data_IF_588358763893
#
_entry.id   IF_588358763893
#
_cell.length_a   1.000
_cell.length_b   1.000
_cell.length_c   1.000
_cell.angle_alpha   90.00
_cell.angle_beta   90.00
_cell.angle_gamma   90.00
#
_symmetry.space_group_name_H-M   'P 1'
#
loop_
_entity.id
_entity.type
_entity.pdbx_description
1 polymer ?
#
# COMPACT_ATOMS: atom_id res chain seq x y z
N UNK A 1 -1.99 -13.90 5.24
CA UNK A 1 -2.02 -13.32 6.12
C UNK A 1 -3.79 -13.95 6.21
N UNK A 2 -3.72 -14.84 6.79
CA UNK A 2 -5.29 -15.49 7.07
C UNK A 2 -6.69 -14.92 8.54
N UNK A 3 -6.19 -14.40 9.48
CA UNK A 3 -6.39 -13.26 10.39
C UNK A 3 -7.74 -12.86 9.94
N UNK A 4 -8.90 -13.45 10.27
CA UNK A 4 -10.49 -13.10 9.70
C UNK A 4 -10.48 -11.61 10.41
N UNK A 5 -11.18 -10.52 9.38
CA UNK A 5 -10.90 -9.29 10.12
C UNK A 5 -12.20 -8.76 9.28
N UNK A 6 -12.84 -7.87 10.16
CA UNK A 6 -14.51 -7.60 10.06
C UNK A 6 -14.88 -6.00 9.60
N UNK A 7 -13.75 -5.26 10.49
CA UNK A 7 -13.77 -3.67 9.97
C UNK A 7 -12.75 -3.59 9.00
N UNK A 8 -13.40 -3.09 8.17
CA UNK A 8 -13.42 -1.98 6.73
C UNK A 8 -11.89 -1.53 6.95
N UNK A 9 -11.63 -0.75 7.83
CA UNK A 9 -10.17 0.07 7.96
C UNK A 9 -9.17 -1.28 7.97
N UNK A 10 -9.29 -2.27 8.86
CA UNK A 10 -8.49 -3.29 9.37
C UNK A 10 -8.26 -4.43 7.48
N UNK A 11 -9.39 -4.54 6.97
CA UNK A 11 -9.25 -5.20 6.00
C UNK A 11 -8.47 -4.37 4.80
N UNK A 12 -8.26 -2.89 4.68
CA UNK A 12 -8.06 -2.17 4.07
C UNK A 12 -6.09 -2.56 4.24
N UNK A 13 -5.94 -2.10 5.39
CA UNK A 13 -4.88 -2.36 6.16
C UNK A 13 -3.94 -3.81 5.61
N UNK A 14 -4.84 -5.27 6.14
CA UNK A 14 -4.67 -6.17 5.58
C UNK A 14 -3.78 -6.37 4.13
N UNK A 15 -5.27 -6.06 3.59
CA UNK A 15 -4.55 -5.78 2.26
C UNK A 15 -3.59 -5.03 1.57
N UNK A 16 -3.36 -4.19 1.57
CA UNK A 16 -2.40 -3.25 1.74
C UNK A 16 -1.22 -3.80 2.02
N UNK A 17 -0.84 -4.28 3.43
CA UNK A 17 0.09 -4.96 3.57
C UNK A 17 0.75 -5.93 2.89
N UNK A 18 -0.84 -7.19 2.57
CA UNK A 18 -0.08 -8.40 1.50
C UNK A 18 0.40 -7.73 -0.01
N UNK A 19 -0.15 -6.85 0.06
CA UNK A 19 0.54 -6.25 -1.28
C UNK A 19 1.53 -5.73 -1.94
N UNK A 20 2.64 -5.06 -0.55
CA UNK A 20 3.08 -4.35 -0.45
C UNK A 20 4.13 -5.54 -0.03
N UNK A 21 4.23 -6.37 0.12
CA UNK A 21 5.05 -7.69 0.47
C UNK A 21 4.89 -8.44 -1.08
N UNK A 22 3.68 -8.69 -1.82
CA UNK A 22 3.48 -9.13 -3.05
C UNK A 22 4.49 -8.51 -4.06
N UNK A 23 4.72 -7.03 -3.76
CA UNK A 23 5.17 -6.10 -4.98
C UNK A 23 6.35 -6.27 -4.16
N UNK A 24 7.41 -7.06 -3.85
CA UNK A 24 8.81 -7.22 -3.66
C UNK A 24 9.38 -6.15 -2.56
N UNK A 25 7.92 -6.28 -1.11
CA UNK A 25 8.21 -5.72 0.14
C UNK A 25 8.89 -4.12 -0.44
N UNK A 26 7.72 -3.79 -1.01
CA UNK A 26 7.45 -2.18 -1.37
C UNK A 26 7.45 -1.37 -0.36
N UNK A 27 7.84 0.02 0.13
CA UNK A 27 7.40 0.55 0.95
C UNK A 27 6.07 2.00 0.82
N UNK A 28 5.56 1.97 2.13
CA UNK A 28 4.06 2.58 2.07
C UNK A 28 4.45 3.96 1.30
N UNK A 29 5.70 4.72 1.07
CA UNK A 29 5.87 5.70 0.54
C UNK A 29 5.52 5.85 -1.01
N UNK A 30 6.20 4.27 -1.39
CA UNK A 30 6.07 3.93 -2.61
C UNK A 30 4.33 3.54 -3.49
N UNK A 31 4.10 2.62 -2.46
CA UNK A 31 2.45 2.40 -2.10
C UNK A 31 1.75 3.15 -2.17
N UNK A 32 1.57 4.01 -1.81
CA UNK A 32 1.24 5.63 -1.42
C UNK A 32 0.71 6.34 -2.93
N UNK A 33 1.67 5.68 -3.77
CA UNK A 33 1.96 6.75 -4.52
C UNK A 33 2.43 6.06 -5.97
N UNK A 34 1.57 4.71 -6.03
CA UNK A 34 1.38 3.94 -6.91
C UNK A 34 0.17 4.18 -8.07
N UNK A 35 0.37 4.99 -9.20
CA UNK A 35 -0.61 5.07 -10.13
C UNK A 35 -0.99 3.90 -11.32
N UNK A 36 -2.34 4.30 -11.62
CA UNK A 36 -3.00 2.93 -12.29
C UNK A 36 -1.84 2.90 -13.48
N UNK A 37 -1.39 3.92 -14.09
CA UNK A 37 -0.25 3.76 -15.21
C UNK A 37 0.57 3.19 -14.99
N UNK A 38 1.10 2.78 -13.64
CA UNK A 38 2.25 1.47 -13.09
C UNK A 38 1.88 0.40 -13.54
N UNK A 39 0.73 -0.08 -13.82
CA UNK A 39 0.50 -1.75 -13.79
C UNK A 39 -0.31 -1.59 -15.42
N UNK A 40 0.69 -1.81 -16.18
CA UNK A 40 0.41 -2.41 -17.82
C UNK A 40 0.65 -3.72 -17.88
N UNK A 41 -0.21 -4.74 -18.67
CA UNK A 41 0.15 -6.44 -18.79
C UNK A 41 0.06 -7.30 -17.76
N UNK A 42 -0.25 -6.82 -17.00
CA UNK A 42 0.62 -7.77 -15.41
C UNK A 42 1.69 -7.41 -14.88
N UNK A 43 2.12 -6.33 -15.67
CA UNK A 43 3.37 -5.84 -14.97
C UNK A 43 3.72 -4.55 -14.85
N UNK A 44 4.01 -4.80 -13.19
CA UNK A 44 4.55 -3.31 -11.85
C UNK A 44 5.35 -2.23 -12.49
N UNK A 45 5.34 -1.46 -12.82
CA UNK A 45 6.86 -0.71 -13.46
C UNK A 45 6.66 0.58 -12.60
N UNK A 46 7.95 0.86 -11.75
CA UNK A 46 7.63 2.04 -10.64
C UNK A 46 8.94 2.62 -10.71
N UNK A 47 9.11 3.79 -10.45
CA UNK A 47 10.65 4.05 -9.73
C UNK A 47 10.38 4.43 -8.11
N UNK A 48 11.31 3.70 -7.09
CA UNK A 48 11.55 4.15 -5.74
C UNK A 48 11.38 5.85 -5.63
N UNK A 49 10.26 6.42 -4.78
CA UNK A 49 10.16 7.50 -4.66
C UNK A 49 11.70 8.31 -3.93
N UNK A 50 12.19 7.90 -3.31
CA UNK A 50 13.60 7.43 -2.15
C UNK A 50 14.83 7.93 -3.10
N UNK A 51 15.15 7.49 -3.92
CA UNK A 51 16.85 7.07 -5.21
C UNK A 51 16.35 7.31 -6.46
N UNK A 52 14.88 6.85 -6.58
CA UNK A 52 14.44 7.25 -8.34
C UNK A 52 14.71 5.67 -9.05
N UNK A 53 15.24 4.70 -8.30
CA UNK A 53 15.57 3.45 -8.72
C UNK A 53 14.25 2.97 -9.59
N UNK A 54 14.67 2.56 -10.89
CA UNK A 54 13.35 2.02 -11.41
C UNK A 54 13.33 0.56 -11.08
N UNK A 55 11.95 -0.08 -10.79
CA UNK A 55 11.47 -1.42 -10.25
C UNK A 55 10.52 -1.91 -11.65
N UNK A 56 11.06 -2.86 -11.60
CA UNK A 56 9.91 -3.99 -12.30
C UNK A 56 9.44 -4.99 -11.82
N UNK A 57 8.70 -5.76 -11.81
CA UNK A 57 8.22 -6.72 -11.26
C UNK A 57 6.67 -7.19 -12.53
N UNK A 58 6.89 -8.54 -12.07
CA UNK A 58 5.17 -9.55 -12.71
C UNK A 58 4.28 -9.35 -11.66
N UNK A 59 3.04 -8.88 -11.68
CA UNK A 59 2.04 -9.31 -10.60
C UNK A 59 1.30 -10.64 -10.78
N UNK A 60 1.43 -11.17 -9.94
CA UNK A 60 0.36 -12.58 -9.74
C UNK A 60 -0.42 -12.35 -9.37
N UNK A 61 -1.34 -13.30 -10.17
CA UNK A 61 -2.76 -13.49 -10.11
C UNK A 61 -3.22 -13.42 -8.89
N UNK A 62 -2.90 -13.62 -8.07
CA UNK A 62 -2.99 -13.05 -6.14
C UNK A 62 -3.59 -12.36 -6.51
N UNK A 63 -2.11 -11.34 -6.18
CA UNK A 63 -1.90 -9.75 -6.29
C UNK A 63 -2.79 -8.99 -6.46
N UNK A 64 -3.51 -9.69 -8.27
CA UNK A 64 -4.17 -8.83 -9.34
C UNK A 64 -5.31 -8.80 -8.38
N UNK A 65 -5.39 -9.48 -7.96
CA UNK A 65 -7.28 -9.45 -7.15
C UNK A 65 -7.38 -8.66 -6.26
N UNK A 66 -6.45 -8.95 -5.17
CA UNK A 66 -6.11 -8.29 -3.81
C UNK A 66 -5.86 -6.55 -4.61
N UNK A 67 -5.09 -6.18 -5.34
CA UNK A 67 -4.99 -4.75 -5.46
C UNK A 67 -6.61 -4.06 -6.47
N UNK A 68 -7.46 -5.08 -7.01
CA UNK A 68 -8.56 -4.54 -7.88
C UNK A 68 -9.44 -4.08 -6.20
N UNK A 69 -9.43 -4.71 -5.29
CA UNK A 69 -10.20 -4.59 -3.94
C UNK A 69 -10.02 -3.80 -3.15
N UNK A 70 -8.95 -3.65 -3.45
CA UNK A 70 -8.47 -2.09 -2.43
C UNK A 70 -8.92 -0.93 -3.52
N UNK A 71 -8.12 -0.71 -4.65
CA UNK A 71 -8.21 0.10 -5.02
C UNK A 71 -9.95 0.75 -5.81
N UNK A 72 -10.46 -0.06 -5.57
CA UNK A 72 -12.50 -0.34 -5.52
C UNK A 72 -12.49 -0.77 -7.14
N UNK A 73 -13.80 -0.33 -7.88
CA UNK A 73 -14.15 -0.44 -9.11
C UNK A 73 -14.01 0.45 -9.76
N UNK A 74 -14.01 2.22 -9.30
CA UNK A 74 -13.77 3.37 -9.74
C UNK A 74 -12.56 3.50 -10.00
N UNK A 75 -11.96 4.20 -11.14
CA UNK A 75 -11.09 4.85 -11.60
C UNK A 75 -10.91 6.21 -11.60
N UNK A 76 -9.57 6.34 -10.62
CA UNK A 76 -9.89 7.79 -10.14
C UNK A 76 -9.46 8.95 -10.73
N UNK A 77 -10.00 10.36 -10.92
CA UNK A 77 -9.29 10.90 -11.61
C UNK A 77 -7.71 11.74 -11.63
N UNK A 78 -7.61 11.55 -9.89
CA UNK A 78 -6.31 11.70 -9.37
C UNK A 78 -4.85 10.69 -10.36
N UNK A 79 -5.60 9.31 -11.05
CA UNK A 79 -4.85 8.74 -11.14
C UNK A 79 -4.02 7.63 -10.70
N UNK A 80 -4.08 7.77 -9.17
CA UNK A 80 -3.31 7.32 -7.58
C UNK A 80 -4.54 5.54 -8.16
N UNK A 81 -3.59 5.10 -7.87
CA UNK A 81 -4.34 3.18 -7.43
C UNK A 81 -5.11 2.86 -6.10
N UNK A 82 -4.54 3.60 -5.56
CA UNK A 82 -5.27 3.64 -3.95
C UNK A 82 -5.98 4.36 -3.62
N UNK A 83 -6.42 5.08 -2.12
CA UNK A 83 -7.15 5.58 -1.99
C UNK A 83 -6.38 6.27 -1.01
N UNK A 84 -5.08 6.33 -0.78
CA UNK A 84 -4.25 7.01 0.32
C UNK A 84 -3.66 8.43 -0.13
N UNK A 85 -4.39 8.90 -1.11
CA UNK A 85 -3.85 10.33 -1.47
C UNK A 85 -4.90 10.93 -2.91
N UNK A 86 -5.32 12.43 -2.52
CA UNK A 86 -6.84 12.49 -3.40
C UNK A 86 -6.09 12.88 -4.92
N UNK A 87 -4.96 12.87 -4.93
CA UNK A 87 -4.77 13.68 -6.19
C UNK A 87 -4.75 15.26 -6.86
N UNK A 88 -5.65 15.96 -5.20
CA UNK A 88 -5.98 17.37 -5.56
C UNK A 88 -5.08 18.09 -4.86
N UNK A 89 -4.26 17.90 -4.21
CA UNK A 89 -3.76 19.05 -3.92
C UNK A 89 -1.76 18.48 -4.06
N UNK A 90 -1.24 19.18 -3.61
CA UNK A 90 0.05 19.60 -4.19
C UNK A 90 1.45 20.14 -3.70
N UNK A 91 2.52 20.27 -3.78
CA UNK A 91 3.39 20.23 -2.76
C UNK A 91 3.79 19.70 -1.13
N UNK A 92 3.18 21.29 -0.34
CA UNK A 92 3.48 21.10 1.18
C UNK A 92 2.16 19.80 1.58
N UNK A 93 1.31 20.62 0.86
CA UNK A 93 -0.66 20.04 1.08
C UNK A 93 -0.35 18.55 0.75
N UNK A 94 0.24 18.06 -0.34
CA UNK A 94 0.23 16.69 -0.83
C UNK A 94 1.59 15.90 0.13
N UNK A 95 2.52 16.25 0.87
CA UNK A 95 2.83 16.18 1.57
C UNK A 95 2.50 15.56 3.11
N UNK A 96 1.77 16.50 3.75
CA UNK A 96 0.97 16.62 4.47
C UNK A 96 0.14 15.23 4.49
N UNK A 97 -1.21 15.70 3.67
CA UNK A 97 -2.00 14.17 3.34
C UNK A 97 -1.52 12.94 3.49
N UNK A 98 0.04 12.79 2.78
CA UNK A 98 0.88 11.34 2.45
C UNK A 98 1.00 11.55 4.23
N UNK A 99 1.38 12.29 5.08
CA UNK A 99 1.84 12.08 6.17
C UNK A 99 0.66 11.30 7.17
N UNK A 100 -0.24 12.50 6.93
CA UNK A 100 -1.53 11.74 8.33
C UNK A 100 -1.68 10.56 7.09
N UNK A 101 -2.30 9.91 5.75
CA UNK A 101 -2.34 8.63 5.23
C UNK A 101 -1.30 7.97 6.18
N UNK A 102 0.28 7.79 6.39
CA UNK A 102 1.25 7.18 6.68
C UNK A 102 0.75 6.66 8.43
N UNK A 103 0.71 7.93 8.80
CA UNK A 103 0.05 7.66 10.59
C UNK A 103 -1.43 7.10 10.58
N UNK A 104 -2.40 7.09 10.05
CA UNK A 104 -3.72 6.23 9.92
C UNK A 104 -2.97 4.73 9.20
N UNK A 105 -1.79 4.74 8.74
CA UNK A 105 -1.76 3.56 8.03
C UNK A 105 -1.03 2.45 9.28
N UNK A 106 -0.13 3.23 10.08
CA UNK A 106 0.51 2.46 10.89
C UNK A 106 0.09 2.41 12.62
N UNK A 107 -0.81 3.54 12.23
CA UNK A 107 -2.13 2.97 13.45
C UNK A 107 -2.93 1.47 13.53
N UNK A 108 -3.56 2.02 11.87
CA UNK A 108 -4.28 0.60 11.72
C UNK A 108 -3.56 -0.99 11.71
N UNK A 109 -2.54 -0.42 11.09
CA UNK A 109 -1.29 -1.75 11.49
C UNK A 109 -1.17 -2.39 13.16
N UNK A 110 -1.19 -1.33 13.73
CA UNK A 110 -1.21 -1.51 15.21
C UNK A 110 -2.39 -2.15 15.75
N UNK A 111 -3.31 -1.77 15.34
CA UNK A 111 -4.89 -3.13 15.87
C UNK A 111 -4.54 -4.00 15.14
N UNK A 112 -4.68 -3.84 14.10
CA UNK A 112 -4.29 -5.20 13.62
C UNK A 112 -3.22 -6.38 13.89
N UNK A 113 -1.98 -5.90 14.32
CA UNK A 113 -1.15 -6.87 15.31
C UNK A 113 -1.77 -7.38 16.50
N UNK A 114 -2.32 -6.30 17.46
CA UNK A 114 -3.15 -6.20 18.88
C UNK A 114 -4.32 -7.57 18.46
N UNK A 115 -5.30 -7.04 16.95
CA UNK A 115 -6.12 -8.46 16.83
C UNK A 115 -5.71 -9.62 16.30
N UNK A 116 -4.36 -10.67 15.89
CA UNK A 116 -3.58 -11.00 15.44
C UNK A 116 -2.94 -11.75 16.45
N UNK A 117 -2.71 -11.00 18.04
CA UNK A 117 -1.93 -11.28 18.83
C UNK A 117 -0.81 -11.60 19.09
N UNK A 118 0.29 -10.33 17.61
CA UNK A 118 1.34 -10.44 17.52
C UNK A 118 2.22 -9.32 18.49
N UNK A 119 2.71 -9.49 19.60
CA UNK A 119 3.39 -9.15 20.35
C UNK A 119 4.72 -7.84 20.31
N UNK A 120 5.67 -8.26 19.17
CA UNK A 120 6.35 -7.00 18.79
C UNK A 120 5.64 -5.83 17.86
N UNK A 121 5.92 -4.47 17.94
CA UNK A 121 6.20 -3.51 17.60
C UNK A 121 5.94 -3.65 15.70
N UNK A 122 5.48 -3.46 14.95
CA UNK A 122 5.18 -4.01 13.74
C UNK A 122 4.72 -2.33 12.97
N UNK A 123 5.24 -1.76 11.81
CA UNK A 123 4.78 -0.58 10.99
C UNK A 123 5.37 -1.16 9.88
N UNK A 124 4.83 -0.37 8.99
CA UNK A 124 4.97 -0.71 7.54
C UNK A 124 6.72 -1.06 6.83
N UNK A 125 7.30 0.29 7.64
CA UNK A 125 8.48 0.14 7.28
C UNK A 125 9.01 -1.16 7.87
N UNK A 126 8.91 -1.59 9.16
CA UNK A 126 9.40 -2.83 9.73
C UNK A 126 9.41 -3.97 8.98
N UNK A 127 7.74 -4.38 8.32
CA UNK A 127 7.52 -5.05 7.29
C UNK A 127 8.29 -5.47 5.93
N UNK A 128 8.66 -4.12 5.14
CA UNK A 128 9.63 -4.16 4.58
C UNK A 128 10.82 -4.65 4.88
N UNK A 129 11.34 -4.32 6.04
CA UNK A 129 12.57 -5.07 6.25
C UNK A 129 13.07 -6.25 6.67
N UNK A 130 12.10 -6.96 7.01
CA UNK A 130 11.38 -8.63 7.45
C UNK A 130 11.46 -9.42 6.41
N UNK A 131 11.19 -8.87 4.87
CA UNK A 131 10.63 -9.54 3.80
C UNK A 131 11.98 -10.09 3.09
N UNK A 132 12.10 -10.90 2.82
CA UNK A 132 13.73 -11.74 1.70
C UNK A 132 13.40 -10.64 0.66
#
# INVERSE_FOLDING_TARGET
MTVPVEDGKQRKTQLALCLMFLFGGMSFVDFAHLKTGNIKNGILDYNRQKTGTPMRLEILETAETMYKELSGEKVRDSGYLFPFLSGTREGREEYLEYNAALFRFNRNLKALKEFAGITSDVTSYTIRHLLP
#
